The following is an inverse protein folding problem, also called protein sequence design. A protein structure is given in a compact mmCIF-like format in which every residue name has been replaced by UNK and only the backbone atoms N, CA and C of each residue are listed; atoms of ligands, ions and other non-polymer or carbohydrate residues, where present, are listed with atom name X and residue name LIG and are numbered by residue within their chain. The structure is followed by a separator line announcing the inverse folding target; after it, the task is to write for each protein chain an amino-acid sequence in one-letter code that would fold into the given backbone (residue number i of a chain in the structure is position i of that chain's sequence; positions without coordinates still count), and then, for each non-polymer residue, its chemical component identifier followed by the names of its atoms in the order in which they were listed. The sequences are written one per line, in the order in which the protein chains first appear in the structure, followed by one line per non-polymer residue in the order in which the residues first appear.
data_IF_286833783257
#
_entry.id   IF_286833783257
#
_cell.length_a   1.000
_cell.length_b   1.000
_cell.length_c   1.000
_cell.angle_alpha   90.00
_cell.angle_beta   90.00
_cell.angle_gamma   90.00
#
_symmetry.space_group_name_H-M   'P 1'
#
loop_
_entity.id
_entity.type
_entity.pdbx_description
1 polymer ?
#
# COMPACT_ATOMS: atom_id res chain seq x y z
N UNK A 1 6.58 -3.06 15.53
CA UNK A 1 6.94 -3.09 15.15
C UNK A 1 7.12 -3.25 14.64
N UNK A 2 6.65 -2.97 13.77
CA UNK A 2 6.91 -4.03 13.25
C UNK A 2 7.29 -3.97 12.01
N UNK A 3 6.64 -5.30 10.76
CA UNK A 3 6.67 -4.97 9.54
C UNK A 3 6.04 -3.97 9.45
N UNK A 4 4.46 -3.33 9.51
CA UNK A 4 3.46 -2.74 9.04
C UNK A 4 4.18 -1.15 9.56
N UNK A 5 4.73 -1.28 10.45
CA UNK A 5 5.19 0.04 10.76
C UNK A 5 6.51 0.82 9.75
N UNK A 6 7.23 -0.41 9.06
CA UNK A 6 8.41 -0.18 8.65
C UNK A 6 7.48 -0.09 7.54
N UNK A 7 6.49 -0.64 6.94
CA UNK A 7 5.69 -0.21 5.46
C UNK A 7 5.14 0.95 5.21
N UNK A 8 4.53 1.47 6.89
CA UNK A 8 3.82 2.53 6.43
C UNK A 8 4.68 3.74 6.98
N UNK A 9 6.44 3.58 6.76
CA UNK A 9 7.26 4.70 6.84
C UNK A 9 7.44 4.26 5.37
N UNK A 10 7.68 3.33 4.43
CA UNK A 10 8.46 3.27 3.60
C UNK A 10 7.24 3.62 2.50
N UNK A 11 5.64 3.65 2.70
CA UNK A 11 4.75 4.49 1.87
C UNK A 11 5.00 5.86 2.05
N UNK A 12 4.96 6.54 3.22
CA UNK A 12 4.98 8.16 3.20
C UNK A 12 6.73 8.30 2.45
N UNK A 13 7.90 7.39 2.21
CA UNK A 13 8.57 7.45 1.73
C UNK A 13 8.22 7.89 0.27
N UNK A 14 7.49 6.70 -0.46
CA UNK A 14 7.58 6.65 -1.52
C UNK A 14 6.75 7.65 -2.89
N UNK A 15 5.45 7.92 -1.44
CA UNK A 15 4.42 9.09 -1.48
C UNK A 15 4.71 10.49 -2.34
N UNK A 16 6.24 10.65 -1.40
CA UNK A 16 6.86 11.60 -0.87
C UNK A 16 7.62 11.98 -2.72
N UNK A 17 8.28 10.66 -3.05
CA UNK A 17 8.92 10.29 -3.99
C UNK A 17 7.97 10.74 -5.62
N UNK A 18 7.56 10.27 -5.04
CA UNK A 18 6.05 9.80 -6.83
C UNK A 18 5.66 11.50 -6.65
N UNK A 19 5.45 12.33 -5.58
CA UNK A 19 4.67 13.63 -5.77
C UNK A 19 5.73 14.61 -6.47
N UNK A 20 7.26 14.29 -5.87
CA UNK A 20 8.23 14.98 -6.33
C UNK A 20 8.46 14.54 -7.84
N UNK A 21 8.46 13.92 -8.44
CA UNK A 21 8.76 13.59 -9.76
C UNK A 21 7.48 14.20 -10.72
N UNK A 22 6.46 13.75 -10.19
CA UNK A 22 5.50 14.11 -10.72
C UNK A 22 5.63 15.75 -10.85
N UNK A 23 6.10 16.77 -9.99
CA UNK A 23 6.05 18.40 -10.08
C UNK A 23 6.99 18.26 -10.90
N UNK A 24 8.12 17.80 -11.01
CA UNK A 24 9.57 17.97 -11.95
C UNK A 24 8.91 17.74 -12.99
N UNK A 25 8.36 16.71 -13.79
CA UNK A 25 7.85 16.31 -14.62
C UNK A 25 6.67 17.44 -15.35
N UNK A 26 5.86 17.46 -14.64
CA UNK A 26 4.66 18.41 -15.27
C UNK A 26 5.50 19.81 -15.18
N UNK A 27 6.65 20.26 -14.37
CA UNK A 27 7.33 21.14 -14.72
C UNK A 27 8.09 21.53 -16.05
N UNK A 28 8.88 19.89 -16.13
CA UNK A 28 10.00 20.08 -17.26
C UNK A 28 9.16 20.02 -18.90
N UNK A 29 7.69 18.98 -18.53
CA UNK A 29 6.68 19.47 -19.89
C UNK A 29 5.95 20.70 -20.07
N UNK A 30 5.97 21.37 -18.55
CA UNK A 30 5.26 23.00 -18.77
C UNK A 30 6.39 23.73 -19.41
N UNK A 31 7.79 23.53 -18.94
CA UNK A 31 9.10 24.59 -20.02
C UNK A 31 8.94 24.32 -21.56
N UNK A 32 8.59 22.76 -21.66
CA UNK A 32 8.97 22.35 -23.18
C UNK A 32 7.75 23.11 -24.08
N UNK A 33 6.43 23.32 -23.47
CA UNK A 33 5.38 23.56 -24.05
C UNK A 33 5.25 25.01 -24.30
N UNK A 34 5.93 26.09 -23.43
CA UNK A 34 6.00 27.39 -23.54
C UNK A 34 7.20 27.66 -25.06
N UNK A 35 8.03 26.44 -24.69
CA UNK A 35 9.27 27.09 -26.20
C UNK A 35 8.75 26.25 -27.03
N UNK A 36 7.90 25.69 -26.92
CA UNK A 36 7.56 24.69 -28.10
C UNK A 36 8.57 23.71 -28.86
N UNK A 37 9.05 22.96 -27.81
CA UNK A 37 10.05 22.17 -27.80
C UNK A 37 10.20 21.22 -27.19
N UNK A 38 9.56 20.26 -28.01
CA UNK A 38 9.34 18.45 -26.90
C UNK A 38 10.48 17.77 -27.03
N UNK A 39 11.14 17.12 -26.18
CA UNK A 39 12.30 15.85 -26.11
C UNK A 39 11.13 15.07 -25.97
N UNK A 40 10.65 13.91 -26.24
CA UNK A 40 10.11 12.83 -25.75
C UNK A 40 10.85 11.96 -24.89
N UNK A 41 12.23 11.95 -25.66
CA UNK A 41 12.97 10.32 -25.18
C UNK A 41 13.43 11.03 -23.78
N UNK A 42 13.34 12.45 -23.30
CA UNK A 42 13.67 13.06 -21.76
C UNK A 42 12.28 13.01 -21.19
N UNK A 43 11.19 12.80 -21.67
CA UNK A 43 9.83 12.90 -21.20
C UNK A 43 9.53 11.39 -20.87
N UNK A 44 9.92 11.11 -21.43
CA UNK A 44 9.91 8.97 -21.29
C UNK A 44 10.43 8.54 -20.14
N UNK A 45 12.02 9.16 -20.29
CA UNK A 45 12.57 8.72 -19.44
C UNK A 45 12.34 9.25 -17.90
N UNK A 46 12.19 10.40 -17.67
CA UNK A 46 11.49 10.77 -16.34
C UNK A 46 10.28 9.83 -16.26
N UNK A 47 9.76 9.68 -16.95
CA UNK A 47 8.54 8.83 -16.85
C UNK A 47 8.40 7.76 -16.11
N UNK A 48 9.69 7.10 -16.69
CA UNK A 48 9.49 5.68 -16.53
C UNK A 48 9.89 5.98 -15.22
N UNK A 49 11.07 6.90 -14.47
CA UNK A 49 11.57 6.98 -13.19
C UNK A 49 10.57 6.88 -11.81
N UNK A 50 9.48 8.24 -12.55
CA UNK A 50 7.99 7.87 -11.68
C UNK A 50 7.39 6.82 -11.60
N UNK A 51 7.39 5.96 -13.12
CA UNK A 51 6.60 4.99 -13.10
C UNK A 51 7.06 3.55 -11.71
N UNK A 52 8.18 3.79 -11.46
CA UNK A 52 9.23 2.67 -10.80
C UNK A 52 8.95 2.78 -9.45
N UNK A 53 8.45 4.00 -8.84
CA UNK A 53 8.02 4.78 -7.75
C UNK A 53 6.99 4.63 -7.36
N UNK A 54 5.80 5.00 -8.45
CA UNK A 54 4.35 4.41 -8.40
C UNK A 54 4.28 3.17 -8.62
N UNK A 55 4.78 2.50 -8.90
CA UNK A 55 4.51 0.65 -8.57
C UNK A 55 5.04 0.19 -7.85
N UNK A 56 6.03 1.07 -6.77
CA UNK A 56 6.71 0.22 -5.63
C UNK A 56 6.00 0.58 -4.41
N UNK A 57 4.83 1.83 -4.79
CA UNK A 57 4.03 2.30 -3.65
C UNK A 57 2.83 1.15 -4.10
N UNK A 58 2.36 1.41 -5.24
CA UNK A 58 1.30 0.41 -5.19
C UNK A 58 1.32 -0.95 -4.57
N UNK A 59 2.91 -1.64 -4.51
CA UNK A 59 2.93 -2.91 -3.67
C UNK A 59 2.79 -2.34 -2.31
N UNK A 60 3.78 -1.64 -1.49
CA UNK A 60 3.37 -1.31 -0.41
C UNK A 60 1.98 -1.18 0.29
N UNK A 61 1.01 -0.05 -0.56
CA UNK A 61 -0.19 -0.32 0.00
C UNK A 61 -0.86 -1.47 -0.50
N UNK A 62 -0.88 -2.47 -1.34
CA UNK A 62 -1.25 -3.42 -1.15
C UNK A 62 -0.59 -4.65 -0.36
N UNK A 63 0.40 -4.16 0.41
CA UNK A 63 0.95 -5.42 1.48
C UNK A 63 0.05 -4.50 2.89
N UNK A 64 0.22 -3.30 2.70
CA UNK A 64 -0.42 -2.73 4.05
C UNK A 64 -2.50 -3.00 3.56
N UNK A 65 -2.40 -2.94 2.98
CA UNK A 65 -3.93 -3.20 3.16
C UNK A 65 -4.62 -4.61 3.11
N UNK A 66 -3.43 -5.43 2.64
CA UNK A 66 -3.80 -7.42 2.82
C UNK A 66 -3.35 -7.58 4.46
N UNK A 67 -2.64 -6.73 5.01
CA UNK A 67 -2.10 -6.87 6.66
C UNK A 67 -2.95 -6.07 6.97
N UNK A 68 -4.28 -5.05 6.97
CA UNK A 68 -5.32 -4.79 7.52
C UNK A 68 -6.36 -5.91 7.43
N UNK A 69 -6.64 -6.09 6.41
CA UNK A 69 -7.90 -6.90 5.96
C UNK A 69 -7.48 -8.36 6.18
N UNK A 70 -6.03 -9.25 6.32
CA UNK A 70 -6.10 -10.38 6.52
C UNK A 70 -6.14 -10.66 8.30
N UNK A 71 -6.00 -9.55 9.10
CA UNK A 71 -6.04 -9.84 10.93
C UNK A 71 -7.17 -9.02 11.10
N UNK A 72 -8.35 -9.95 11.49
CA UNK A 72 -9.73 -9.09 11.68
C UNK A 72 -9.96 -9.17 13.30
N UNK A 73 -8.53 -9.58 14.10
CA UNK A 73 -8.77 -9.61 15.59
C UNK A 73 -7.84 -11.04 16.13
N UNK A 74 -7.77 -11.07 17.27
CA UNK A 74 -7.16 -12.38 17.92
C UNK A 74 -7.95 -13.44 18.67
N UNK A 75 -7.90 -14.96 18.60
CA UNK A 75 -8.60 -15.95 19.00
C UNK A 75 -8.44 -15.32 20.44
N UNK A 76 -9.61 -15.63 20.83
CA UNK A 76 -10.20 -15.70 22.34
C UNK A 76 -9.11 -16.75 23.11
N UNK A 77 -9.72 -17.85 22.78
CA UNK A 77 -9.00 -19.02 23.26
C UNK A 77 -7.33 -19.20 23.05
N UNK A 78 -6.84 -19.05 22.09
CA UNK A 78 -5.16 -19.04 21.90
C UNK A 78 -4.38 -17.96 21.60
N UNK A 79 -5.27 -16.65 21.20
CA UNK A 79 -4.24 -15.93 20.75
C UNK A 79 -3.73 -15.54 19.58
N UNK A 80 -3.52 -16.47 18.55
CA UNK A 80 -3.58 -16.01 17.78
C UNK A 80 -4.35 -15.59 16.84
N UNK A 81 -3.51 -14.67 16.01
CA UNK A 81 -4.88 -13.57 15.08
C UNK A 81 -5.21 -14.75 13.66
N UNK A 82 -6.34 -14.05 13.36
CA UNK A 82 -7.12 -14.68 12.55
C UNK A 82 -7.23 -13.81 11.48
N UNK A 83 -7.75 -14.38 10.18
CA UNK A 83 -8.03 -13.24 9.01
C UNK A 83 -9.32 -12.77 9.24
N UNK A 84 -9.78 -11.48 8.52
CA UNK A 84 -11.16 -11.16 8.98
C UNK A 84 -11.86 -11.98 8.14
N UNK A 85 -12.79 -11.98 8.91
CA UNK A 85 -13.94 -13.05 8.57
C UNK A 85 -13.99 -14.59 8.55
N UNK A 86 -13.02 -14.66 9.57
CA UNK A 86 -12.79 -16.13 9.74
C UNK A 86 -13.79 -16.72 10.38
N UNK A 87 -14.13 -17.82 10.45
CA UNK A 87 -15.52 -18.41 11.30
C UNK A 87 -14.75 -19.31 12.47
N UNK A 88 -13.49 -19.60 12.11
CA UNK A 88 -12.76 -20.74 13.11
C UNK A 88 -11.45 -20.54 13.20
N UNK A 89 -10.48 -20.31 13.71
CA UNK A 89 -9.27 -20.25 14.73
C UNK A 89 -8.96 -21.13 13.60
N UNK A 90 -7.64 -21.05 12.91
CA UNK A 90 -6.80 -21.78 12.29
C UNK A 90 -5.85 -22.69 13.33
N UNK A 91 -5.64 -22.03 14.39
CA UNK A 91 -4.27 -22.65 15.40
C UNK A 91 -5.17 -23.59 16.38
N UNK A 92 -6.36 -23.43 16.86
CA UNK A 92 -7.03 -23.84 18.09
C UNK A 92 -8.22 -25.22 17.74
N UNK A 93 -8.95 -24.20 16.37
CA UNK A 93 -9.96 -24.91 16.51
C UNK A 93 -11.62 -23.93 16.40
N UNK A 94 -10.96 -23.01 18.01
CA UNK A 94 -12.14 -22.30 18.37
C UNK A 94 -13.32 -21.46 17.50
N UNK A 95 -14.27 -21.75 17.07
CA UNK A 95 -15.13 -20.60 16.50
C UNK A 95 -15.45 -19.55 17.03
N UNK A 96 -14.60 -18.57 16.48
CA UNK A 96 -14.22 -17.08 16.31
C UNK A 96 -15.56 -16.64 16.17
N UNK A 97 -16.70 -16.66 14.73
CA UNK A 97 -17.65 -16.09 15.17
C UNK A 97 -18.77 -16.19 15.94
N UNK A 98 -19.14 -17.23 16.91
CA UNK A 98 -19.84 -17.57 17.78
C UNK A 98 -20.05 -16.06 18.74
N UNK A 99 -18.82 -15.20 18.72
CA UNK A 99 -18.53 -14.35 20.52
C UNK A 99 -19.81 -13.32 19.83
N UNK A 100 -20.04 -13.36 18.68
CA UNK A 100 -20.40 -12.18 17.76
C UNK A 100 -21.75 -11.86 17.14
N UNK A 101 -22.24 -13.43 17.19
CA UNK A 101 -23.88 -13.66 17.10
C UNK A 101 -24.66 -13.46 18.08
N UNK A 102 -25.64 -12.41 18.26
CA UNK A 102 -26.24 -12.04 19.59
C UNK A 102 -26.94 -13.10 19.51
N UNK A 103 -27.50 -13.98 18.65
CA UNK A 103 -28.23 -14.77 19.08
C UNK A 103 -27.76 -16.27 19.21
N UNK A 104 -26.91 -16.45 19.59
CA UNK A 104 -26.36 -17.71 19.76
C UNK A 104 -26.75 -18.08 20.93
#
# INVERSE_FOLDING_TARGET
MTATTSLERRREQLAHQVAELQFDLGGLAYEMAIRDHFRLDVLIRRAAALQERDAELGEVERLLAAAEEGVGGDCRSCGAPHSRGAVYCWRCGQPLMAELSPTS
#
